data_IF_246149439822
#
_entry.id   IF_246149439822
#
_cell.length_a   1.000
_cell.length_b   1.000
_cell.length_c   1.000
_cell.angle_alpha   90.00
_cell.angle_beta   90.00
_cell.angle_gamma   90.00
#
_symmetry.space_group_name_H-M   'P 1'
#
loop_
_entity.id
_entity.type
_entity.pdbx_description
1 polymer ?
#
# COMPACT_ATOMS: atom_id res chain seq x y z
N UNK A 1 -2.18 2.75 -14.09
CA UNK A 1 -1.07 2.28 -13.29
C UNK A 1 0.27 2.48 -13.89
N UNK A 2 0.26 1.75 -14.92
CA UNK A 2 1.49 1.58 -15.85
C UNK A 2 2.20 3.11 -15.84
N UNK A 3 1.60 4.13 -16.21
CA UNK A 3 2.29 5.69 -16.59
C UNK A 3 3.01 5.83 -15.25
N UNK A 4 2.39 5.68 -14.06
CA UNK A 4 2.88 6.48 -12.69
C UNK A 4 4.04 5.26 -12.69
N UNK A 5 3.71 3.95 -12.60
CA UNK A 5 5.52 3.29 -12.02
C UNK A 5 6.51 3.67 -13.13
N UNK A 6 6.16 3.85 -14.51
CA UNK A 6 7.15 4.46 -15.47
C UNK A 6 8.02 5.78 -14.96
N UNK A 7 7.37 6.84 -14.62
CA UNK A 7 7.45 7.88 -14.00
C UNK A 7 8.48 7.85 -12.60
N UNK A 8 7.63 6.76 -12.17
CA UNK A 8 8.26 6.37 -10.58
C UNK A 8 9.72 5.35 -10.95
N UNK A 9 9.95 4.71 -11.77
CA UNK A 9 11.27 4.58 -12.25
C UNK A 9 11.81 5.66 -12.76
N UNK A 10 11.86 6.10 -13.85
CA UNK A 10 12.38 7.22 -13.98
C UNK A 10 12.98 8.05 -13.05
N UNK A 11 12.09 8.48 -12.08
CA UNK A 11 12.29 9.44 -10.72
C UNK A 11 13.37 8.55 -9.90
N UNK A 12 13.75 7.44 -9.56
CA UNK A 12 14.50 6.63 -8.93
C UNK A 12 15.49 6.56 -9.75
N UNK A 13 15.80 6.08 -10.88
CA UNK A 13 17.24 6.25 -11.97
C UNK A 13 18.03 7.28 -11.85
N UNK A 14 17.23 8.50 -12.47
CA UNK A 14 17.68 9.42 -12.30
C UNK A 14 18.50 10.11 -11.18
N UNK A 15 17.57 9.92 -10.08
CA UNK A 15 17.48 10.31 -8.94
C UNK A 15 19.19 9.52 -8.29
N UNK A 16 19.21 8.15 -8.77
CA UNK A 16 20.80 7.40 -8.34
C UNK A 16 21.73 8.06 -8.77
N UNK A 17 21.79 8.50 -10.83
CA UNK A 17 22.40 9.04 -11.09
C UNK A 17 23.31 10.09 -10.60
N UNK A 18 22.19 11.03 -10.40
CA UNK A 18 22.37 12.25 -10.11
C UNK A 18 23.39 12.41 -8.66
N UNK A 19 22.88 11.91 -7.56
CA UNK A 19 22.81 11.58 -6.26
C UNK A 19 24.12 10.52 -5.54
N UNK A 20 24.61 9.36 -6.55
CA UNK A 20 25.23 8.47 -6.05
C UNK A 20 26.64 8.81 -5.61
N UNK A 21 27.55 9.86 -6.77
CA UNK A 21 28.89 10.35 -6.35
C UNK A 21 29.04 10.99 -5.04
N UNK A 22 27.55 11.58 -4.15
CA UNK A 22 27.29 12.25 -3.43
C UNK A 22 27.17 11.31 -2.01
N UNK A 23 26.58 10.33 -2.17
CA UNK A 23 26.14 9.06 -1.08
C UNK A 23 27.27 8.47 -0.72
N UNK A 24 28.09 8.07 -1.54
CA UNK A 24 29.06 7.12 -1.55
C UNK A 24 30.47 7.01 -0.25
N UNK A 25 30.12 8.92 -0.23
CA UNK A 25 31.26 9.04 0.87
C UNK A 25 30.88 9.60 2.46
N UNK A 26 29.50 9.36 2.49
CA UNK A 26 28.65 9.43 3.89
C UNK A 26 27.87 8.47 4.05
N UNK A 27 27.85 7.10 3.25
CA UNK A 27 26.59 6.48 3.19
C UNK A 27 26.02 5.89 4.59
N UNK A 28 27.03 5.58 5.50
CA UNK A 28 26.58 5.26 6.67
C UNK A 28 26.73 6.79 8.22
N UNK A 29 26.62 7.44 7.59
CA UNK A 29 26.89 8.62 8.62
C UNK A 29 25.96 9.16 9.40
N UNK A 30 25.23 8.77 10.01
CA UNK A 30 24.22 9.34 10.95
C UNK A 30 24.48 10.08 11.72
N UNK A 31 24.77 11.30 12.00
CA UNK A 31 25.44 12.42 12.39
C UNK A 31 24.19 12.93 13.99
N UNK A 32 24.03 12.18 15.11
CA UNK A 32 23.31 12.98 15.46
C UNK A 32 24.37 13.83 16.51
N UNK A 33 23.31 15.00 16.64
CA UNK A 33 24.11 16.07 17.25
C UNK A 33 22.48 17.29 17.21
N UNK A 34 23.01 18.70 17.79
CA UNK A 34 22.24 19.92 17.45
C UNK A 34 21.70 20.01 16.36
N UNK A 35 21.87 19.34 15.03
CA UNK A 35 21.89 20.27 14.17
C UNK A 35 20.39 18.83 13.66
N UNK A 36 19.24 19.36 13.53
CA UNK A 36 18.04 17.86 13.11
C UNK A 36 18.10 17.81 12.04
N UNK A 37 18.20 18.88 11.21
CA UNK A 37 18.20 18.81 9.80
C UNK A 37 19.10 18.02 9.34
N UNK A 38 20.55 18.03 9.83
CA UNK A 38 21.48 17.40 9.10
C UNK A 38 21.36 15.74 9.16
N UNK A 39 21.06 15.60 10.74
CA UNK A 39 20.13 14.35 11.05
C UNK A 39 18.68 14.05 10.01
N UNK A 40 18.24 14.40 9.55
CA UNK A 40 16.94 13.86 9.05
C UNK A 40 17.16 14.04 7.37
N UNK A 41 17.96 14.74 6.90
CA UNK A 41 18.44 14.43 5.65
C UNK A 41 19.72 12.93 5.93
N UNK A 42 20.43 12.83 6.69
CA UNK A 42 21.47 11.72 6.91
C UNK A 42 20.56 10.76 6.69
N UNK A 43 19.62 10.99 7.87
CA UNK A 43 18.34 9.47 7.77
C UNK A 43 17.67 9.22 6.31
N UNK A 44 16.83 10.20 5.85
CA UNK A 44 16.46 10.30 4.38
C UNK A 44 17.79 9.52 3.19
N UNK A 45 18.87 9.75 3.26
CA UNK A 45 19.80 9.06 2.32
C UNK A 45 20.14 8.19 2.77
N UNK A 46 20.07 7.20 4.15
CA UNK A 46 20.30 6.13 4.51
C UNK A 46 19.27 5.13 3.90
N UNK A 47 17.86 5.68 4.28
CA UNK A 47 16.64 4.89 3.98
C UNK A 47 16.63 4.60 2.84
N UNK A 48 16.93 6.32 1.93
CA UNK A 48 16.83 5.93 0.54
C UNK A 48 17.98 4.89 -0.54
N UNK A 49 18.96 4.84 0.01
CA UNK A 49 19.64 4.09 -0.76
C UNK A 49 19.75 2.53 -0.02
N UNK A 50 19.30 2.37 1.05
CA UNK A 50 18.79 1.26 1.58
C UNK A 50 17.25 0.63 0.59
N UNK A 51 16.55 0.78 0.75
CA UNK A 51 15.35 0.71 0.60
C UNK A 51 15.06 0.95 -1.42
N UNK A 52 16.11 1.57 -2.04
CA UNK A 52 16.58 1.82 -3.48
C UNK A 52 16.21 0.37 -4.21
N UNK A 53 16.76 -1.07 -3.99
CA UNK A 53 16.65 -2.02 -5.01
C UNK A 53 14.86 -2.25 -4.74
N UNK A 54 14.45 -2.50 -3.35
CA UNK A 54 12.82 -3.04 -3.39
C UNK A 54 12.21 -1.89 -4.33
N UNK A 55 12.49 -0.42 -3.93
CA UNK A 55 11.49 0.37 -4.99
C UNK A 55 11.80 0.06 -6.34
N UNK A 56 12.73 -0.21 -6.70
CA UNK A 56 12.96 -0.33 -8.82
C UNK A 56 12.68 -1.54 -8.44
N UNK A 57 12.77 -2.68 -7.93
CA UNK A 57 11.87 -4.09 -8.06
C UNK A 57 10.52 -3.92 -8.27
N UNK A 58 10.21 -2.96 -7.47
CA UNK A 58 8.18 -2.94 -7.62
C UNK A 58 8.03 -2.01 -8.34
N UNK A 59 8.56 -1.04 -9.01
CA UNK A 59 8.86 -0.04 -10.03
C UNK A 59 8.47 -0.84 -11.44
N UNK A 60 9.74 -1.73 -11.73
CA UNK A 60 9.71 -2.26 -12.62
C UNK A 60 8.42 -3.36 -13.04
N UNK A 61 8.38 -4.50 -11.64
CA UNK A 61 7.49 -5.28 -11.73
C UNK A 61 5.71 -5.19 -12.33
N UNK A 62 5.48 -3.85 -11.22
CA UNK A 62 4.36 -2.69 -11.90
C UNK A 62 4.46 -2.49 -13.36
N UNK A 63 5.50 -1.93 -13.88
CA UNK A 63 5.98 -1.62 -15.41
C UNK A 63 4.92 -2.92 -16.33
N UNK A 64 5.78 -3.76 -15.61
CA UNK A 64 5.73 -5.42 -16.48
C UNK A 64 4.23 -6.00 -16.11
N UNK A 65 3.31 -6.00 -14.92
CA UNK A 65 2.38 -6.00 -15.07
C UNK A 65 1.21 -5.11 -15.62
N UNK A 66 1.17 -3.82 -15.38
CA UNK A 66 0.95 -2.74 -16.53
C UNK A 66 0.59 -2.84 -17.52
N UNK A 67 1.54 -3.04 -18.50
CA UNK A 67 2.38 -3.16 -19.50
C UNK A 67 1.76 -5.17 -20.08
N UNK A 68 1.33 -6.22 -19.63
CA UNK A 68 1.50 -7.69 -19.99
C UNK A 68 1.00 -7.91 -21.15
N UNK A 69 -0.57 -7.26 -21.39
CA UNK A 69 -0.86 -7.33 -22.75
C UNK A 69 -0.15 -6.54 -24.02
N UNK A 70 0.46 -5.88 -23.99
CA UNK A 70 1.20 -5.51 -25.27
C UNK A 70 2.85 -6.04 -25.20
N UNK A 71 3.03 -6.74 -23.97
CA UNK A 71 4.51 -7.57 -24.16
C UNK A 71 4.41 -8.98 -24.28
N UNK A 72 2.90 -9.22 -24.66
CA UNK A 72 2.33 -10.86 -24.94
C UNK A 72 2.33 -10.97 -26.17
N UNK A 73 1.77 -9.15 -26.40
CA UNK A 73 1.41 -9.21 -28.11
C UNK A 73 2.74 -9.07 -28.86
N UNK A 74 3.70 -8.19 -27.85
CA UNK A 74 4.87 -8.15 -28.91
C UNK A 74 5.80 -9.63 -28.75
N UNK A 75 5.53 -10.29 -27.87
CA UNK A 75 6.45 -11.31 -27.48
C UNK A 75 5.50 -12.59 -28.55
N UNK A 76 4.67 -12.52 -28.56
CA UNK A 76 3.61 -13.35 -29.83
C UNK A 76 4.03 -12.89 -30.92
N UNK A 77 4.34 -11.61 -31.93
CA UNK A 77 4.76 -11.36 -32.79
C UNK A 77 6.45 -11.82 -33.19
N UNK A 78 7.22 -11.64 -32.17
CA UNK A 78 8.64 -11.90 -32.32
C UNK A 78 9.18 -13.67 -32.09
N UNK A 79 8.27 -14.11 -30.91
CA UNK A 79 8.86 -14.98 -30.15
C UNK A 79 8.07 -16.53 -30.30
N UNK A 80 7.11 -16.26 -29.71
CA UNK A 80 6.03 -17.24 -29.87
C UNK A 80 5.21 -17.65 -31.27
N UNK A 81 5.16 -16.75 -32.16
CA UNK A 81 4.31 -16.61 -33.56
C UNK A 81 3.15 -17.93 -33.28
N UNK A 82 3.16 -18.79 -33.77
CA UNK A 82 2.12 -19.82 -34.44
C UNK A 82 1.82 -20.09 -33.21
N UNK A 83 2.68 -20.21 -31.43
CA UNK A 83 2.16 -21.36 -30.29
C UNK A 83 1.39 -20.45 -30.14
N UNK A 84 0.48 -20.48 -29.31
CA UNK A 84 -0.47 -20.15 -28.05
C UNK A 84 0.50 -20.10 -26.65
N UNK A 85 0.33 -18.80 -26.41
CA UNK A 85 1.18 -17.88 -25.10
C UNK A 85 0.79 -18.73 -23.62
N UNK A 86 -0.23 -19.07 -23.77
CA UNK A 86 -1.22 -19.97 -22.85
C UNK A 86 -1.69 -21.46 -23.49
N UNK A 87 -1.91 -22.53 -23.05
CA UNK A 87 -1.71 -23.50 -22.95
C UNK A 87 -3.52 -23.65 -22.59
N UNK A 88 -4.29 -23.25 -23.84
CA UNK A 88 -6.06 -23.15 -23.60
C UNK A 88 -6.28 -24.98 -23.35
N UNK A 89 -6.18 -25.43 -22.08
CA UNK A 89 -7.20 -26.62 -21.93
C UNK A 89 -8.59 -26.86 -22.74
N UNK A 90 -8.40 -27.79 -23.80
CA UNK A 90 -9.89 -28.13 -24.23
C UNK A 90 -10.70 -28.17 -22.88
N UNK A 91 -12.15 -27.86 -22.90
CA UNK A 91 -13.25 -28.08 -22.15
C UNK A 91 -13.86 -28.76 -22.41
N UNK A 92 -14.17 -29.91 -21.33
CA UNK A 92 -15.01 -31.09 -21.66
C UNK A 92 -16.29 -30.42 -21.77
N UNK A 93 -16.93 -30.48 -22.84
CA UNK A 93 -18.38 -30.21 -22.95
C UNK A 93 -19.29 -30.80 -22.30
N UNK A 94 -19.89 -30.22 -22.03
CA UNK A 94 -21.04 -30.65 -21.12
C UNK A 94 -22.05 -30.13 -20.53
N UNK A 95 -22.98 -31.11 -20.77
CA UNK A 95 -24.38 -31.23 -20.37
C UNK A 95 -25.00 -30.81 -18.87
N UNK A 96 -25.85 -29.65 -19.07
CA UNK A 96 -26.28 -29.38 -17.42
C UNK A 96 -26.97 -30.13 -16.51
N UNK A 97 -27.61 -31.10 -16.99
CA UNK A 97 -28.34 -32.13 -16.72
C UNK A 97 -27.14 -33.31 -15.80
N UNK A 98 -25.98 -33.22 -16.28
CA UNK A 98 -25.04 -33.74 -15.44
C UNK A 98 -24.21 -33.49 -14.30
N UNK A 99 -24.33 -32.50 -14.11
CA UNK A 99 -23.79 -31.49 -13.29
C UNK A 99 -24.09 -30.65 -11.52
N UNK A 100 -25.36 -31.33 -11.10
CA UNK A 100 -25.75 -31.27 -10.03
C UNK A 100 -25.53 -32.63 -9.02
N UNK A 101 -24.70 -33.38 -8.77
CA UNK A 101 -25.01 -34.80 -8.11
C UNK A 101 -23.65 -35.68 -8.51
N UNK A 102 -22.48 -35.74 -9.29
CA UNK A 102 -21.70 -36.26 -9.34
C UNK A 102 -20.35 -35.44 -8.60
N UNK A 103 -20.37 -34.61 -8.33
CA UNK A 103 -18.91 -34.28 -7.86
C UNK A 103 -18.37 -35.02 -6.93
N UNK A 104 -16.83 -35.33 -7.33
CA UNK A 104 -15.98 -36.54 -6.78
C UNK A 104 -15.88 -35.74 -4.60
N UNK A 105 -15.81 -36.48 -4.10
CA UNK A 105 -15.80 -35.82 -3.04
C UNK A 105 -14.35 -35.74 -2.51
N UNK A 106 -14.41 -34.26 -1.73
CA UNK A 106 -13.10 -33.54 -1.59
C UNK A 106 -11.54 -33.83 -1.32
N UNK A 107 -12.23 -35.49 -0.69
CA UNK A 107 -11.09 -36.53 -0.18
C UNK A 107 -10.55 -36.78 -1.35
N UNK A 108 -11.22 -37.50 -2.70
CA UNK A 108 -10.65 -38.07 -3.65
C UNK A 108 -9.96 -36.85 -4.47
N UNK A 109 -10.19 -35.95 -4.62
CA UNK A 109 -9.44 -34.95 -4.93
C UNK A 109 -8.48 -34.57 -4.56
N UNK A 110 -8.27 -34.75 -2.85
CA UNK A 110 -7.18 -34.40 -2.52
C UNK A 110 -5.82 -35.63 -2.62
N UNK A 111 -6.57 -36.56 -2.67
CA UNK A 111 -5.87 -37.93 -2.69
C UNK A 111 -5.07 -37.79 -4.05
N UNK A 112 -5.93 -37.63 -5.45
CA UNK A 112 -5.25 -37.73 -6.66
C UNK A 112 -4.53 -36.38 -7.07
N UNK A 113 -5.01 -35.44 -6.17
CA UNK A 113 -3.55 -34.21 -6.04
C UNK A 113 -2.62 -34.55 -5.24
N UNK A 114 -1.97 -35.39 -4.44
CA UNK A 114 -1.06 -35.98 -3.31
C UNK A 114 -0.44 -36.78 -4.33
N UNK A 115 -1.17 -37.51 -5.19
CA UNK A 115 -0.48 -38.67 -5.88
C UNK A 115 0.34 -37.47 -7.13
N UNK A 116 -0.42 -37.04 -8.01
CA UNK A 116 0.27 -36.41 -8.68
C UNK A 116 1.00 -35.01 -8.26
N UNK A 117 1.21 -34.79 -7.28
CA UNK A 117 1.94 -33.16 -6.28
C UNK A 117 2.36 -34.00 -4.92
N UNK A 118 3.22 -34.67 -4.65
CA UNK A 118 3.42 -35.52 -3.31
C UNK A 118 3.83 -34.29 -2.36
N UNK A 119 5.08 -33.22 -2.32
CA UNK A 119 4.96 -32.27 -1.88
C UNK A 119 4.23 -30.90 -2.30
N UNK A 120 3.42 -30.88 -2.47
CA UNK A 120 2.64 -29.78 -2.47
C UNK A 120 1.39 -30.05 -1.07
N UNK A 121 1.08 -28.85 -0.79
CA UNK A 121 -0.02 -28.70 0.75
C UNK A 121 -1.02 -27.82 0.59
N UNK A 122 -1.85 -28.39 0.79
CA UNK A 122 -3.35 -27.91 0.19
C UNK A 122 -3.74 -27.18 1.70
N UNK A 123 -4.19 -26.14 1.05
CA UNK A 123 -5.02 -25.44 2.18
C UNK A 123 -6.45 -24.63 2.49
N UNK A 124 -6.69 -24.30 1.05
CA UNK A 124 -8.28 -24.51 0.73
C UNK A 124 -8.26 -25.20 -0.43
N UNK A 125 -9.87 -24.94 -1.00
CA UNK A 125 -10.18 -25.57 -1.72
C UNK A 125 -11.58 -24.49 -2.27
N UNK A 126 -11.41 -24.27 -3.65
CA UNK A 126 -12.84 -23.59 -4.26
C UNK A 126 -13.45 -23.97 -5.24
N UNK A 127 -14.47 -23.99 -5.42
CA UNK A 127 -15.14 -24.58 -6.45
C UNK A 127 -15.95 -23.28 -7.19
N UNK A 128 -15.23 -23.12 -8.76
CA UNK A 128 -15.84 -22.38 -9.35
C UNK A 128 -17.15 -22.81 -10.35
N UNK A 129 -18.17 -22.18 -9.99
CA UNK A 129 -19.45 -22.60 -11.19
C UNK A 129 -19.69 -23.94 -10.99
N UNK A 130 -19.52 -24.57 -10.05
CA UNK A 130 -19.96 -26.30 -9.99
C UNK A 130 -20.95 -26.69 -10.39
N UNK A 131 -21.99 -25.32 -11.35
CA UNK A 131 -22.78 -26.14 -11.84
C UNK A 131 -23.63 -25.66 -13.43
N UNK A 132 -22.13 -25.45 -13.94
CA UNK A 132 -22.03 -24.34 -15.21
C UNK A 132 -20.97 -26.06 -16.22
N UNK A 133 -20.75 -25.46 -17.48
CA UNK A 133 -19.82 -26.30 -18.47
C UNK A 133 -18.82 -26.08 -17.88
N UNK A 134 -18.18 -24.79 -17.41
CA UNK A 134 -16.93 -24.28 -16.72
C UNK A 134 -16.54 -24.64 -15.80
N UNK A 135 -17.22 -25.18 -14.69
CA UNK A 135 -17.21 -25.93 -13.35
C UNK A 135 -15.27 -26.55 -13.24
N UNK A 136 -14.90 -25.68 -12.16
CA UNK A 136 -13.16 -25.95 -11.61
C UNK A 136 -13.23 -26.16 -10.22
N UNK A 137 -12.30 -27.19 -9.95
CA UNK A 137 -11.84 -27.13 -8.72
C UNK A 137 -10.27 -26.56 -8.27
N UNK A 138 -10.42 -25.29 -7.62
CA UNK A 138 -8.82 -24.30 -7.57
C UNK A 138 -8.67 -25.05 -5.99
N UNK A 139 -7.36 -25.96 -6.39
CA UNK A 139 -6.73 -26.29 -4.64
C UNK A 139 -5.75 -25.34 -4.83
N UNK A 140 -6.11 -24.66 -4.01
CA UNK A 140 -4.54 -23.52 -3.58
C UNK A 140 -4.26 -24.00 -1.94
N UNK A 141 -2.71 -23.75 -2.30
CA UNK A 141 -1.52 -24.00 -1.45
C UNK A 141 -0.74 -24.01 -2.09
N UNK A 142 1.25 -24.33 -1.10
CA UNK A 142 2.08 -23.87 -0.91
C UNK A 142 3.09 -25.46 -1.67
N UNK A 143 4.32 -25.27 -2.27
CA UNK A 143 5.05 -25.72 -2.32
C UNK A 143 6.23 -24.85 -1.57
N UNK A 144 7.02 -25.97 -0.36
CA UNK A 144 8.16 -25.08 -0.15
C UNK A 144 9.61 -24.94 -0.92
N UNK A 145 9.54 -25.26 -2.11
CA UNK A 145 10.69 -25.73 -2.89
C UNK A 145 10.52 -24.42 -3.93
N UNK A 146 9.21 -23.87 -4.22
CA UNK A 146 9.08 -23.11 -5.41
C UNK A 146 8.17 -21.98 -5.46
N UNK A 147 9.11 -20.78 -6.12
CA UNK A 147 7.58 -19.46 -6.17
C UNK A 147 6.00 -19.63 -6.35
N UNK A 148 5.64 -19.53 -6.10
CA UNK A 148 4.29 -19.30 -6.37
C UNK A 148 3.69 -17.58 -7.15
N UNK A 149 2.74 -17.97 -8.15
CA UNK A 149 2.36 -16.71 -9.17
C UNK A 149 1.55 -15.59 -7.88
N UNK A 150 0.61 -16.74 -7.14
CA UNK A 150 -0.28 -16.00 -6.52
C UNK A 150 0.70 -15.35 -5.09
N UNK A 151 -0.69 -14.05 -4.66
CA UNK A 151 0.04 -13.16 -3.20
C UNK A 151 0.38 -14.57 -2.18
N UNK A 152 0.29 -15.20 -2.00
CA UNK A 152 0.76 -16.29 -0.62
C UNK A 152 0.64 -17.65 -1.07
N UNK A 153 -0.16 -18.04 -2.33
CA UNK A 153 -0.53 -19.85 -2.88
C UNK A 153 -0.15 -19.85 -3.83
N UNK A 154 -0.40 -21.13 -4.55
CA UNK A 154 -0.13 -21.71 -6.31
C UNK A 154 -1.39 -22.22 -5.87
N UNK A 155 -2.20 -22.60 -7.10
CA UNK A 155 -3.39 -23.79 -6.97
C UNK A 155 -2.99 -24.78 -8.10
N UNK A 156 -4.02 -25.91 -7.70
CA UNK A 156 -3.60 -26.88 -8.64
C UNK A 156 -5.15 -26.60 -9.59
N UNK A 157 -5.86 -26.36 -10.65
CA UNK A 157 -6.61 -26.12 -10.99
C UNK A 157 -7.08 -27.67 -11.48
N UNK A 158 -8.16 -28.31 -10.87
CA UNK A 158 -8.90 -30.06 -11.34
C UNK A 158 -10.40 -29.76 -12.05
N UNK A 159 -10.71 -30.82 -12.65
CA UNK A 159 -12.18 -31.07 -12.79
C UNK A 159 -12.75 -31.88 -11.89
N UNK A 160 -13.62 -31.14 -10.82
CA UNK A 160 -14.59 -31.52 -10.39
C UNK A 160 -15.62 -32.75 -10.25
N UNK A 161 -14.81 -33.60 -11.60
CA UNK A 161 -15.80 -34.54 -11.64
C UNK A 161 -14.88 -35.88 -11.80
N UNK A 162 -13.80 -35.88 -12.52
CA UNK A 162 -13.22 -36.48 -13.15
C UNK A 162 -11.83 -36.72 -11.81
N UNK A 163 -11.97 -35.58 -11.64
CA UNK A 163 -10.28 -35.42 -10.58
C UNK A 163 -9.29 -35.34 -11.22
N UNK A 164 -9.20 -34.79 -12.75
CA UNK A 164 -8.20 -34.90 -13.16
C UNK A 164 -7.78 -33.22 -13.03
N UNK A 165 -6.04 -33.40 -13.29
CA UNK A 165 -5.41 -32.14 -12.98
C UNK A 165 -5.61 -31.24 -14.58
N UNK A 166 -6.48 -30.08 -14.87
CA UNK A 166 -6.56 -29.15 -15.59
C UNK A 166 -5.57 -28.39 -16.21
N UNK A 167 -4.39 -29.17 -16.07
CA UNK A 167 -2.88 -28.46 -16.70
C UNK A 167 -1.95 -28.21 -15.04
N UNK A 168 -1.16 -27.60 -15.27
CA UNK A 168 0.15 -27.51 -14.26
C UNK A 168 0.78 -26.42 -14.25
N UNK A 169 0.43 -25.14 -15.44
CA UNK A 169 1.25 -24.19 -15.42
C UNK A 169 1.15 -23.05 -13.80
N UNK A 170 -0.08 -23.60 -12.68
CA UNK A 170 -0.03 -22.94 -12.23
C UNK A 170 0.32 -24.29 -10.96
N UNK A 171 0.82 -24.80 -10.79
CA UNK A 171 1.21 -26.17 -10.04
C UNK A 171 2.67 -25.74 -9.56
N UNK A 172 2.72 -25.30 -8.29
CA UNK A 172 4.48 -25.23 -8.49
C UNK A 172 5.28 -25.88 -8.13
N UNK A 173 6.43 -25.96 -9.28
CA UNK A 173 7.27 -27.16 -9.53
C UNK A 173 7.05 -27.73 -11.00
N UNK A 174 6.07 -27.21 -11.87
CA UNK A 174 5.81 -28.54 -12.96
C UNK A 174 5.43 -27.27 -13.97
N UNK A 175 6.18 -26.39 -13.95
CA UNK A 175 5.89 -25.07 -15.03
C UNK A 175 6.65 -25.06 -15.68
N UNK A 176 7.03 -24.53 -16.80
CA UNK A 176 7.91 -24.10 -18.49
C UNK A 176 8.94 -23.34 -17.73
N UNK A 177 10.27 -23.29 -18.50
CA UNK A 177 11.07 -22.27 -18.22
C UNK A 177 10.81 -20.48 -18.16
N UNK A 178 9.85 -20.99 -19.06
CA UNK A 178 9.38 -19.14 -19.69
C UNK A 178 8.16 -18.99 -18.42
N UNK A 179 7.08 -20.03 -18.02
CA UNK A 179 6.35 -19.68 -17.00
C UNK A 179 7.02 -19.14 -15.94
N UNK A 180 8.20 -19.70 -15.27
CA UNK A 180 9.18 -20.01 -14.27
C UNK A 180 9.50 -18.13 -13.84
N UNK A 181 10.12 -17.56 -15.39
CA UNK A 181 10.31 -16.35 -15.35
C UNK A 181 9.12 -15.35 -14.75
N UNK A 182 7.94 -15.49 -15.30
CA UNK A 182 6.89 -14.91 -14.89
C UNK A 182 6.33 -15.15 -13.64
N UNK A 183 6.40 -16.58 -13.11
CA UNK A 183 6.34 -16.10 -11.14
C UNK A 183 7.22 -15.52 -10.68
N UNK A 184 8.65 -15.53 -10.91
CA UNK A 184 9.20 -14.98 -10.29
C UNK A 184 9.55 -13.86 -10.63
N UNK A 185 8.51 -12.56 -11.67
CA UNK A 185 8.72 -11.36 -11.38
C UNK A 185 6.78 -11.48 -10.69
N UNK A 186 5.67 -11.92 -10.31
CA UNK A 186 4.71 -12.06 -9.63
C UNK A 186 5.89 -12.30 -8.26
N UNK A 187 6.45 -13.58 -7.51
CA UNK A 187 6.73 -13.61 -6.48
C UNK A 187 7.67 -11.96 -5.98
N UNK A 188 8.44 -11.93 -6.38
CA UNK A 188 8.89 -10.20 -6.35
C UNK A 188 8.03 -9.41 -6.37
N UNK A 189 6.83 -9.15 -6.92
CA UNK A 189 6.08 -8.37 -6.61
C UNK A 189 5.08 -7.94 -5.19
N UNK A 190 4.72 -9.30 -5.15
CA UNK A 190 3.95 -9.45 -4.15
C UNK A 190 4.48 -10.00 -2.84
N UNK A 191 5.91 -10.55 -3.05
CA UNK A 191 6.62 -11.01 -1.78
C UNK A 191 6.22 -12.53 -1.18
N UNK A 192 5.72 -13.18 -2.15
CA UNK A 192 5.26 -14.75 -2.00
C UNK A 192 6.46 -15.82 -1.63
N UNK A 193 7.48 -15.54 -1.38
CA UNK A 193 8.50 -16.03 -0.91
C UNK A 193 9.17 -15.44 0.44
N UNK A 194 10.13 -16.51 1.24
CA UNK A 194 10.74 -16.44 2.04
C UNK A 194 9.57 -16.15 3.51
N UNK A 195 8.75 -16.68 3.29
CA UNK A 195 7.47 -16.59 4.37
C UNK A 195 7.25 -15.47 4.97
N UNK A 196 7.04 -15.37 6.45
CA UNK A 196 6.29 -14.20 7.41
C UNK A 196 8.26 -12.80 7.44
N UNK A 197 9.32 -13.59 7.33
CA UNK A 197 10.21 -12.82 7.38
C UNK A 197 10.21 -11.75 6.15
N UNK A 198 10.27 -11.94 4.76
CA UNK A 198 9.89 -11.30 3.59
C UNK A 198 8.91 -10.48 4.20
N UNK A 199 7.51 -11.17 4.43
CA UNK A 199 6.80 -9.90 4.41
C UNK A 199 6.83 -8.94 4.90
N UNK A 200 7.39 -9.18 6.54
CA UNK A 200 7.97 -7.93 7.69
C UNK A 200 8.95 -7.08 6.64
N UNK A 201 9.96 -7.51 5.43
CA UNK A 201 10.84 -7.00 5.03
C UNK A 201 10.07 -5.82 4.01
N UNK A 202 9.10 -6.47 3.38
CA UNK A 202 8.08 -5.57 2.54
C UNK A 202 7.61 -4.63 3.25
N UNK A 203 7.27 -4.86 4.23
CA UNK A 203 6.43 -3.73 5.08
C UNK A 203 7.11 -2.36 5.53
N UNK A 204 8.61 -3.49 6.40
CA UNK A 204 9.17 -2.10 6.12
C UNK A 204 10.02 -1.50 5.16
N UNK A 205 10.09 -1.95 3.88
CA UNK A 205 10.54 -1.45 2.87
C UNK A 205 9.28 -0.59 1.82
N UNK A 206 8.04 -0.96 2.18
CA UNK A 206 6.62 -0.24 1.52
C UNK A 206 6.87 1.26 2.38
N UNK A 207 6.91 1.20 3.97
CA UNK A 207 6.94 2.45 4.98
C UNK A 207 8.06 3.00 4.86
N UNK A 208 9.25 2.47 4.22
CA UNK A 208 10.78 3.37 3.76
C UNK A 208 10.52 4.06 2.58
N UNK A 209 9.36 3.56 1.18
CA UNK A 209 8.87 4.58 0.70
C UNK A 209 8.02 5.88 1.27
N UNK A 210 7.34 5.37 1.61
CA UNK A 210 6.34 6.43 2.19
C UNK A 210 6.92 7.71 3.07
N UNK A 211 8.05 6.88 4.04
CA UNK A 211 8.30 7.83 4.70
C UNK A 211 9.96 9.17 3.66
N UNK A 212 10.27 8.19 2.36
CA UNK A 212 11.19 8.86 1.51
C UNK A 212 10.46 10.26 0.69
N UNK A 213 8.93 9.94 0.64
CA UNK A 213 8.25 10.70 -0.26
C UNK A 213 7.72 11.78 0.74
N UNK A 214 8.03 11.65 1.37
CA UNK A 214 7.24 12.93 2.63
C UNK A 214 8.32 13.46 3.20
N UNK A 215 9.52 12.75 3.40
CA UNK A 215 10.80 13.81 3.98
C UNK A 215 11.34 14.37 3.02
N UNK A 216 11.65 14.11 1.72
CA UNK A 216 11.95 14.61 0.75
C UNK A 216 11.25 15.63 0.41
N UNK A 217 9.99 16.18 0.06
CA UNK A 217 9.05 17.37 0.07
C UNK A 217 9.23 18.28 1.29
N UNK A 218 9.49 17.69 2.07
CA UNK A 218 9.94 18.57 3.12
C UNK A 218 11.39 19.42 3.68
N UNK A 219 12.15 18.59 3.16
CA UNK A 219 13.65 18.84 2.79
C UNK A 219 13.76 19.67 1.77
N UNK A 220 13.00 19.79 0.72
CA UNK A 220 13.15 20.30 -0.72
C UNK A 220 12.54 21.79 -0.15
N UNK A 221 11.41 21.51 0.55
CA UNK A 221 10.35 23.19 0.60
C UNK A 221 11.62 23.86 1.90
N UNK A 222 12.16 23.32 2.87
CA UNK A 222 12.59 23.81 3.77
C UNK A 222 14.49 24.29 2.88
N UNK A 223 15.27 23.14 2.12
CA UNK A 223 16.29 24.06 1.33
C UNK A 223 15.69 24.79 0.46
N UNK A 224 14.86 25.46 0.11
CA UNK A 224 14.37 26.18 -0.86
C UNK A 224 13.71 27.41 -0.34
N UNK A 225 13.74 27.71 1.06
CA UNK A 225 13.43 28.51 2.12
C UNK A 225 14.50 29.39 2.40
N UNK A 226 15.66 28.76 2.60
CA UNK A 226 17.19 28.78 3.08
C UNK A 226 18.36 29.54 2.38
N UNK A 227 18.04 28.43 0.80
CA UNK A 227 18.84 29.40 -0.18
C UNK A 227 17.90 31.05 -0.41
N UNK A 228 16.57 31.05 -0.49
CA UNK A 228 16.58 32.16 -0.25
C UNK A 228 16.84 33.39 0.84
N UNK A 229 16.91 33.02 2.02
CA UNK A 229 17.62 34.00 3.10
C UNK A 229 18.53 34.05 2.80
N UNK A 230 19.36 33.16 2.41
CA UNK A 230 21.15 33.31 2.76
C UNK A 230 21.32 34.54 1.35
N UNK A 231 20.38 34.25 -0.26
CA UNK A 231 20.38 35.03 -1.11
C UNK A 231 20.22 36.43 -0.34
N UNK A 232 19.93 37.13 1.22
CA UNK A 232 19.72 38.34 1.16
C UNK A 232 18.39 38.61 0.93
N UNK A 233 17.52 37.98 -0.08
CA UNK A 233 15.92 38.54 -0.36
C UNK A 233 14.54 37.99 0.56
N UNK A 234 13.98 38.78 0.34
CA UNK A 234 12.80 38.19 1.52
C UNK A 234 11.83 36.66 0.87
N UNK A 235 11.80 36.18 1.80
CA UNK A 235 11.40 34.93 1.80
C UNK A 235 10.05 35.02 1.60
N UNK A 236 9.85 34.49 -0.05
CA UNK A 236 8.38 34.55 -0.54
C UNK A 236 7.84 32.78 -0.70
N UNK A 237 6.63 32.71 0.03
CA UNK A 237 6.46 31.59 -0.40
C UNK A 237 5.15 31.49 -1.49
N UNK A 238 6.02 30.91 -2.62
CA UNK A 238 5.37 30.79 -4.16
C UNK A 238 3.76 29.87 -3.51
N UNK A 239 3.12 30.18 -4.75
CA UNK A 239 1.84 29.42 -4.80
C UNK A 239 2.14 27.84 -4.66
N UNK A 240 3.44 27.55 -5.80
CA UNK A 240 3.67 26.59 -6.03
C UNK A 240 4.24 25.65 -4.90
N UNK A 241 5.01 26.47 -4.03
CA UNK A 241 5.69 25.68 -2.85
C UNK A 241 4.24 25.11 -1.59
N UNK A 242 3.73 26.29 -1.79
CA UNK A 242 2.50 26.16 -0.88
C UNK A 242 1.06 24.84 -1.39
N UNK A 243 0.94 24.79 -2.65
CA UNK A 243 0.36 23.39 -2.98
C UNK A 243 0.88 22.68 -3.14
N UNK A 244 2.12 22.25 -3.32
CA UNK A 244 3.20 20.79 -3.20
C UNK A 244 3.59 20.23 -1.45
N UNK A 245 3.12 21.49 -1.04
CA UNK A 245 3.53 21.23 0.97
C UNK A 245 2.06 20.94 0.87
N UNK A 246 0.64 21.44 0.54
CA UNK A 246 -0.17 21.24 0.87
C UNK A 246 -1.02 19.69 0.25
N UNK A 247 -0.53 18.80 -0.62
CA UNK A 247 -0.73 17.84 -1.45
C UNK A 247 0.06 16.78 -0.80
N UNK A 248 1.04 16.96 -0.62
CA UNK A 248 2.39 16.29 0.83
C UNK A 248 1.37 15.89 1.81
N UNK A 249 1.30 17.02 2.82
CA UNK A 249 0.38 16.53 3.95
C UNK A 249 -0.84 15.88 3.32
N UNK A 250 -2.22 16.38 2.81
CA UNK A 250 -3.43 15.57 2.60
C UNK A 250 -2.87 14.60 1.96
N UNK A 251 -2.21 13.70 0.90
CA UNK A 251 -1.79 12.58 0.46
C UNK A 251 -1.46 11.89 1.24
N UNK A 252 -0.33 11.98 2.30
CA UNK A 252 0.40 11.59 3.21
C UNK A 252 -0.89 11.05 4.46
N UNK A 253 -1.40 11.62 5.23
CA UNK A 253 -1.86 11.79 6.34
C UNK A 253 -3.64 11.42 5.76
N UNK A 254 -3.95 11.48 4.71
CA UNK A 254 -5.04 10.90 3.92
C UNK A 254 -5.07 9.67 3.57
N UNK A 255 -3.87 9.11 2.99
CA UNK A 255 -3.73 7.75 2.82
C UNK A 255 -3.56 7.19 4.20
N UNK A 256 -2.97 7.41 5.39
CA UNK A 256 -3.22 6.93 6.77
C UNK A 256 -4.53 6.99 7.19
N UNK A 257 -5.27 8.31 7.04
CA UNK A 257 -6.56 7.80 7.96
C UNK A 257 -7.27 7.32 6.94
N UNK A 258 -7.71 7.05 6.03
CA UNK A 258 -8.14 6.06 4.77
C UNK A 258 -8.38 4.80 4.81
N UNK A 259 -7.45 4.08 5.39
CA UNK A 259 -6.77 2.64 5.66
C UNK A 259 -7.91 2.88 6.59
N UNK A 260 -7.37 3.75 7.87
CA UNK A 260 -8.01 3.05 9.28
C UNK A 260 -9.59 3.31 9.09
N UNK A 261 -9.86 3.83 8.37
CA UNK A 261 -11.62 4.43 8.24
C UNK A 261 -12.19 3.31 7.13
N UNK A 262 -10.75 2.64 5.91
CA UNK A 262 -11.93 1.68 5.19
C UNK A 262 -11.96 -0.32 5.77
N UNK A 263 -10.65 -0.13 6.99
CA UNK A 263 -11.07 -1.00 8.03
C UNK A 263 -12.74 -1.13 8.62
N UNK A 264 -12.43 0.11 9.52
CA UNK A 264 -13.30 0.16 10.39
C UNK A 264 -14.98 0.36 9.69
N UNK A 265 -15.05 0.71 8.38
CA UNK A 265 -16.15 0.44 7.70
C UNK A 265 -16.31 -0.61 7.23
N UNK A 266 -15.76 -1.71 6.91
CA UNK A 266 -16.14 -3.00 6.91
C UNK A 266 -16.21 -4.00 7.64
N UNK A 267 -15.95 -3.76 9.53
CA UNK A 267 -16.58 -4.17 10.46
C UNK A 267 -17.90 -3.76 10.62
N UNK A 268 -18.25 -2.58 9.75
CA UNK A 268 -19.77 -2.02 10.30
C UNK A 268 -20.91 -2.56 9.00
N UNK A 269 -20.29 -2.69 8.01
CA UNK A 269 -21.20 -2.41 6.86
C UNK A 269 -20.77 -3.90 5.95
N UNK A 270 -20.67 -4.69 6.14
CA UNK A 270 -19.98 -6.07 5.60
C UNK A 270 -21.15 -6.71 5.17
N UNK A 271 -22.47 -6.54 5.67
CA UNK A 271 -23.51 -7.50 5.49
C UNK A 271 -24.45 -6.51 3.80
N UNK A 272 -24.28 -5.57 3.98
CA UNK A 272 -25.27 -5.01 2.81
C UNK A 272 -24.55 -4.36 1.50
N UNK A 273 -23.30 -4.53 1.34
CA UNK A 273 -22.68 -4.09 0.57
C UNK A 273 -21.51 -5.17 0.26
N UNK A 274 -20.80 -5.21 -1.22
CA UNK A 274 -19.90 -6.20 -1.31
C UNK A 274 -18.77 -5.41 -0.67
N UNK A 275 -18.24 -6.33 -0.09
CA UNK A 275 -17.09 -5.74 0.87
C UNK A 275 -15.97 -4.88 0.07
N UNK A 276 -15.70 -5.66 -1.16
CA UNK A 276 -14.62 -5.09 -2.04
C UNK A 276 -14.37 -3.73 -2.26
N UNK A 277 -16.07 -3.37 -2.71
CA UNK A 277 -16.19 -1.88 -2.88
C UNK A 277 -16.71 -1.50 -2.22
N UNK A 278 -16.85 -1.06 -0.60
CA UNK A 278 -17.11 -0.46 0.28
C UNK A 278 -15.77 -0.15 1.15
N UNK A 279 -14.77 -1.09 1.13
CA UNK A 279 -13.49 -0.63 2.01
C UNK A 279 -13.06 0.49 0.71
N UNK A 280 -13.32 -0.06 -0.67
CA UNK A 280 -12.15 1.34 -1.79
C UNK A 280 -13.13 2.75 -1.42
N UNK A 281 -14.33 2.77 -1.83
CA UNK A 281 -14.89 3.57 -1.49
C UNK A 281 -14.61 4.78 -0.51
N UNK A 282 -15.12 4.07 0.49
CA UNK A 282 -14.14 4.38 2.53
C UNK A 282 -13.03 4.98 2.27
N UNK A 283 -11.96 4.17 1.81
CA UNK A 283 -10.44 5.09 1.76
C UNK A 283 -10.58 6.22 0.35
N UNK A 284 -11.38 5.85 -0.56
CA UNK A 284 -11.16 6.96 -1.37
C UNK A 284 -11.81 8.71 -1.61
N UNK A 285 -12.76 8.33 -0.47
CA UNK A 285 -13.30 9.40 0.29
C UNK A 285 -12.81 9.96 0.74
N UNK A 286 -12.20 9.51 2.06
CA UNK A 286 -11.17 10.21 2.84
C UNK A 286 -10.18 10.31 2.43
N UNK A 287 -9.29 9.83 1.46
CA UNK A 287 -8.07 10.12 0.72
C UNK A 287 -8.29 11.84 0.40
N UNK A 288 -9.67 11.66 -0.88
CA UNK A 288 -9.98 12.61 -1.82
C UNK A 288 -10.40 14.15 -0.59
N UNK A 289 -11.15 13.64 0.32
CA UNK A 289 -11.36 14.74 0.98
C UNK A 289 -10.23 15.37 2.26
N UNK A 290 -9.23 14.37 2.70
CA UNK A 290 -7.79 15.11 3.08
C UNK A 290 -7.46 16.00 2.33
N UNK A 291 -7.40 15.36 1.21
CA UNK A 291 -6.38 16.58 0.05
C UNK A 291 -7.02 17.86 -0.21
N UNK A 292 -8.22 17.24 -0.33
CA UNK A 292 -9.36 18.90 -0.52
C UNK A 292 -9.33 19.49 0.52
N UNK A 293 -9.30 19.17 1.81
CA UNK A 293 -8.79 19.96 3.15
C UNK A 293 -7.59 20.58 3.24
N UNK A 294 -6.31 19.67 2.94
CA UNK A 294 -5.09 19.92 2.88
C UNK A 294 -4.92 21.67 1.59
N UNK A 295 -5.71 21.40 0.87
CA UNK A 295 -5.54 22.74 -0.27
C UNK A 295 -6.64 24.04 0.00
N UNK A 296 -7.54 23.45 1.02
CA UNK A 296 -8.34 24.58 1.22
C UNK A 296 -7.79 25.22 2.99
N UNK A 297 -7.17 24.38 3.87
CA UNK A 297 -6.90 25.13 4.78
C UNK A 297 -4.99 25.51 4.99
N UNK A 298 -4.61 25.03 4.00
CA UNK A 298 -3.24 25.57 3.63
C UNK A 298 -2.36 24.08 4.41
N UNK A 299 -1.20 24.10 4.37
CA UNK A 299 -0.36 23.21 4.69
C UNK A 299 0.13 22.89 6.60
N UNK A 300 0.16 24.27 6.97
CA UNK A 300 0.55 24.43 8.42
C UNK A 300 -0.67 23.45 9.19
N UNK A 301 -1.89 23.98 8.49
CA UNK A 301 -3.20 23.75 10.21
C UNK A 301 -3.91 22.51 9.28
N UNK A 302 -3.70 22.46 8.12
CA UNK A 302 -3.94 20.58 7.62
C UNK A 302 -3.13 19.62 7.82
N UNK A 303 -1.92 19.76 8.22
CA UNK A 303 -0.91 19.34 9.40
C UNK A 303 -1.12 18.69 10.43
N UNK A 304 -1.73 19.63 11.31
CA UNK A 304 -2.16 19.33 12.41
C UNK A 304 -3.17 18.53 12.79
N UNK A 305 -4.71 18.92 11.80
CA UNK A 305 -6.19 18.49 11.71
C UNK A 305 -5.95 17.24 10.94
N UNK A 306 -5.19 17.04 10.09
CA UNK A 306 -5.09 15.55 9.31
C UNK A 306 -4.33 13.91 10.17
N UNK A 307 -3.40 14.98 11.07
CA UNK A 307 -2.62 13.70 11.76
C UNK A 307 -3.45 13.21 13.10
N UNK A 308 -4.14 14.58 13.97
CA UNK A 308 -5.07 14.54 14.66
C UNK A 308 -6.41 13.31 14.32
N UNK A 309 -6.95 13.75 12.94
CA UNK A 309 -8.06 13.33 12.20
C UNK A 309 -7.44 11.51 12.12
N UNK A 310 -7.02 11.52 11.32
CA UNK A 310 -5.72 9.91 11.23
C UNK A 310 -5.59 8.97 12.80
N UNK A 311 -5.28 10.02 13.60
CA UNK A 311 -5.15 9.15 14.83
C UNK A 311 -6.44 8.83 15.66
N UNK A 312 -7.25 9.55 15.31
CA UNK A 312 -9.06 9.52 15.84
C UNK A 312 -9.52 8.05 14.58
N UNK A 313 -8.90 8.30 13.53
CA UNK A 313 -10.04 7.71 12.93
C UNK A 313 -9.25 5.70 12.91
N UNK A 314 -7.63 5.70 13.86
CA UNK A 314 -7.15 4.52 13.80
C UNK A 314 -7.65 4.12 15.17
N UNK A 315 -7.95 4.54 16.03
CA UNK A 315 -8.76 4.47 17.74
C UNK A 315 -9.79 3.71 16.88
N UNK A 316 -11.19 4.26 15.95
CA UNK A 316 -12.33 3.61 15.77
C UNK A 316 -12.17 1.88 15.76
N UNK A 317 -10.66 1.59 15.26
CA UNK A 317 -10.48 -0.03 15.17
C UNK A 317 -10.80 -0.17 16.08
N UNK A 318 -10.28 -0.20 17.30
CA UNK A 318 -9.82 -1.08 18.65
C UNK A 318 -11.55 -0.54 19.33
N UNK A 319 -11.96 0.52 18.89
CA UNK A 319 -13.49 0.71 19.49
C UNK A 319 -14.03 0.23 19.21
N UNK A 320 -14.52 0.04 17.87
CA UNK A 320 -15.11 -1.07 17.11
C UNK A 320 -15.46 -2.42 17.32
N UNK A 321 -14.02 -3.15 18.43
CA UNK A 321 -14.56 -4.48 18.35
C UNK A 321 -14.31 -4.15 19.63
N UNK A 322 -14.17 -3.01 20.32
CA UNK A 322 -14.56 -2.97 21.89
C UNK A 322 -16.12 -2.97 22.88
N UNK A 323 -16.60 -1.88 21.56
CA UNK A 323 -18.47 -1.79 21.43
C UNK A 323 -19.36 -3.40 21.37
N UNK A 324 -18.31 -3.73 20.15
CA UNK A 324 -19.42 -5.25 20.01
C UNK A 324 -19.39 -6.39 21.27
N UNK A 325 -17.90 -6.09 21.55
CA UNK A 325 -17.84 -7.10 22.57
C UNK A 325 -18.73 -6.79 23.74
N UNK A 326 -18.83 -5.33 23.98
CA UNK A 326 -19.58 -4.82 25.14
C UNK A 326 -21.30 -5.31 24.57
N UNK A 327 -21.47 -5.41 23.37
CA UNK A 327 -22.69 -5.33 23.16
C UNK A 327 -22.81 -6.27 21.62
N UNK A 328 -22.83 -7.54 22.28
CA UNK A 328 -22.81 -8.56 21.07
C UNK A 328 -24.11 -8.64 20.13
N UNK A 329 -25.52 -7.95 20.73
CA UNK A 329 -26.24 -7.79 19.75
C UNK A 329 -26.32 -6.38 18.47
N UNK A 330 -24.60 -5.91 18.52
CA UNK A 330 -24.53 -5.09 17.36
C UNK A 330 -23.64 -6.14 16.27
N UNK A 331 -24.53 -5.22 15.07
CA UNK A 331 -24.11 -5.85 13.51
C UNK A 331 -22.85 -5.77 13.20
N UNK A 332 -21.84 -5.46 14.27
CA UNK A 332 -20.16 -4.92 14.05
C UNK A 332 -19.80 -6.85 13.84
N UNK A 333 -18.82 -6.71 12.89
CA UNK A 333 -18.10 -7.92 12.94
C UNK A 333 -16.89 -8.06 13.99
N UNK A 334 -16.84 -9.27 14.61
CA UNK A 334 -15.73 -8.98 15.55
C UNK A 334 -14.66 -10.65 15.22
N UNK A 335 -13.22 -10.39 15.54
CA UNK A 335 -12.55 -11.27 15.45
C UNK A 335 -12.14 -11.42 16.58
N UNK A 336 -12.07 -12.67 17.24
CA UNK A 336 -11.41 -12.80 18.65
C UNK A 336 -10.30 -14.01 18.51
N UNK A 337 -9.42 -14.01 17.16
CA UNK A 337 -8.73 -15.07 16.55
C UNK A 337 -7.28 -13.65 17.04
N UNK A 338 -6.07 -14.36 17.71
CA UNK A 338 -4.90 -13.49 17.93
C UNK A 338 -3.75 -12.29 16.65
N UNK A 339 -4.16 -12.75 15.55
CA UNK A 339 -4.28 -12.03 15.11
C UNK A 339 -4.24 -10.52 14.36
N UNK A 340 -6.07 -10.39 14.27
CA UNK A 340 -6.87 -9.43 14.17
C UNK A 340 -7.36 -8.84 15.68
N UNK A 341 -6.57 -9.12 16.70
CA UNK A 341 -6.36 -8.70 18.28
C UNK A 341 -4.99 -7.67 17.77
N UNK A 342 -4.17 -8.87 17.44
CA UNK A 342 -2.91 -7.75 17.15
C UNK A 342 -3.09 -6.46 16.32
N UNK A 343 -3.96 -6.34 15.43
CA UNK A 343 -4.47 -5.52 14.88
C UNK A 343 -5.13 -4.19 15.20
N UNK A 344 -5.88 -4.52 16.21
CA UNK A 344 -6.71 -3.78 17.57
C UNK A 344 -5.53 -2.93 17.81
N UNK A 345 -4.47 -3.90 18.59
CA UNK A 345 -3.48 -3.25 19.32
C UNK A 345 -2.69 -2.76 18.88
N UNK A 346 -1.94 -2.66 17.60
CA UNK A 346 -1.53 -1.61 16.75
C UNK A 346 -1.73 -0.53 16.46
N UNK A 347 -3.54 -0.68 15.96
CA UNK A 347 -4.54 0.32 15.80
C UNK A 347 -4.26 1.44 16.81
N UNK A 348 -4.55 0.81 17.90
CA UNK A 348 -4.44 1.45 19.39
C UNK A 348 -3.00 2.30 19.89
N UNK A 349 -1.95 1.88 19.89
CA UNK A 349 -0.85 2.47 19.66
C UNK A 349 -0.82 3.44 18.11
N UNK A 350 -0.68 3.35 17.18
CA UNK A 350 -0.60 3.83 16.10
C UNK A 350 -1.83 5.64 16.26
N UNK A 351 -2.64 5.15 16.81
CA UNK A 351 -3.80 6.37 17.32
C UNK A 351 -3.25 7.11 18.10
N UNK A 352 -3.00 6.23 19.67
CA UNK A 352 -2.01 7.27 20.25
C UNK A 352 -1.10 8.16 19.64
N UNK A 353 -0.23 7.70 18.69
CA UNK A 353 0.81 8.07 18.70
C UNK A 353 0.64 9.29 17.49
N UNK A 354 -0.30 9.03 16.53
CA UNK A 354 -0.48 10.30 15.95
C UNK A 354 -1.35 11.14 16.52
N UNK A 355 -2.31 10.91 17.86
CA UNK A 355 -2.66 12.16 18.23
C UNK A 355 -1.73 13.29 18.83
N UNK A 356 -0.50 12.46 19.95
CA UNK A 356 0.77 12.85 20.09
C UNK A 356 1.54 13.61 19.41
N UNK A 357 1.73 12.98 18.17
CA UNK A 357 2.34 13.42 16.82
C UNK A 357 1.22 14.91 16.38
N UNK A 358 0.22 14.92 16.59
CA UNK A 358 -0.71 16.09 16.22
C UNK A 358 -0.38 17.34 17.39
N UNK A 359 -0.02 17.01 18.75
CA UNK A 359 -0.04 17.64 19.54
C UNK A 359 1.45 18.59 19.47
N UNK A 360 2.52 17.27 18.65
CA UNK A 360 3.85 18.37 18.65
C UNK A 360 3.85 18.95 17.51
N UNK A 361 3.39 18.70 16.28
CA UNK A 361 3.37 18.81 15.45
C UNK A 361 2.65 20.49 15.56
N UNK A 362 1.14 20.49 16.02
CA UNK A 362 0.84 21.59 16.45
C UNK A 362 1.61 23.23 17.06
N UNK A 363 2.56 22.64 18.36
CA UNK A 363 3.36 23.46 18.93
C UNK A 363 4.33 23.88 17.77
N UNK A 364 4.88 23.45 16.92
CA UNK A 364 5.68 24.02 15.54
C UNK A 364 5.35 24.50 14.60
N UNK A 365 3.90 24.47 14.61
CA UNK A 365 3.12 25.32 13.70
C UNK A 365 2.56 26.53 13.95
N UNK A 366 2.63 26.83 15.42
CA UNK A 366 1.76 27.72 15.51
C UNK A 366 2.88 28.70 16.25
N UNK A 367 4.19 28.36 16.58
CA UNK A 367 5.24 29.05 17.15
C UNK A 367 6.31 28.60 16.36
N UNK A 368 6.39 28.34 15.23
CA UNK A 368 7.68 28.18 14.36
C UNK A 368 8.22 29.12 13.94
N UNK A 369 8.91 28.83 13.01
CA UNK A 369 9.17 30.69 11.99
C UNK A 369 8.34 31.42 11.16
N UNK A 370 7.47 32.27 11.18
CA UNK A 370 6.98 32.79 10.70
C UNK A 370 6.72 32.89 8.82
N UNK A 371 8.36 32.95 8.29
CA UNK A 371 7.99 33.00 7.23
C UNK A 371 8.57 31.24 6.18
N UNK A 372 8.59 30.65 7.22
CA UNK A 372 7.84 29.12 6.98
C UNK A 372 6.43 28.91 6.01
N UNK A 373 6.45 27.62 5.10
CA UNK A 373 5.26 27.63 4.33
C UNK A 373 3.98 26.91 5.61
N UNK A 374 4.64 26.25 6.47
CA UNK A 374 4.10 24.84 7.77
C UNK A 374 3.81 26.38 8.82
N UNK A 375 3.97 27.72 8.78
CA UNK A 375 3.58 28.63 9.89
C UNK A 375 2.15 29.08 9.72
N UNK A 376 0.94 28.81 11.05
CA UNK A 376 0.20 28.81 10.65
C UNK A 376 -0.74 30.13 11.95
N UNK A 377 0.16 30.66 12.64
CA UNK A 377 -0.18 31.67 13.47
C UNK A 377 -0.74 33.21 12.97
N UNK A 378 -0.86 34.07 13.96
CA UNK A 378 -0.79 35.20 13.58
C UNK A 378 0.32 36.18 12.43
N UNK A 379 0.82 36.75 11.46
CA UNK A 379 1.70 37.21 11.09
C UNK A 379 2.35 38.20 12.60
N UNK A 380 3.30 38.52 12.78
CA UNK A 380 3.99 39.13 13.62
C UNK A 380 3.99 40.87 12.93
N UNK A 381 2.96 41.41 13.09
CA UNK A 381 2.32 42.60 12.31
C UNK A 381 1.01 42.97 12.09
N UNK A 382 0.09 42.70 12.62
CA UNK A 382 -1.04 43.50 12.16
C UNK A 382 -1.22 43.62 14.03
N UNK A 383 -1.15 45.26 13.99
CA UNK A 383 -1.64 45.25 15.68
C UNK A 383 -3.13 45.32 15.93
N UNK A 384 -3.55 44.86 17.02
CA UNK A 384 -4.80 44.70 17.60
C UNK A 384 -5.58 45.69 16.86
N UNK A 385 -6.31 45.92 15.77
CA UNK A 385 -6.85 47.00 15.51
C UNK A 385 -8.45 47.18 16.09
N UNK A 386 -8.87 48.21 17.50
CA UNK A 386 -10.01 48.44 17.82
C UNK A 386 -9.99 47.58 18.77
N UNK A 387 -9.92 48.50 20.33
CA UNK A 387 -10.49 48.67 21.02
C UNK A 387 -10.69 50.45 21.47
N UNK A 388 -10.57 51.12 20.38
CA UNK A 388 -11.49 52.07 20.70
C UNK A 388 -12.19 53.20 20.59
N UNK A 389 -13.31 52.95 21.81
CA UNK A 389 -14.30 53.88 21.54
C UNK A 389 -14.55 53.84 23.22
N UNK A 390 -14.12 55.81 23.29
CA UNK A 390 -14.58 56.21 23.71
C UNK A 390 -16.09 56.58 23.62
N UNK A 391 -16.35 56.01 26.03
CA UNK A 391 -17.53 56.72 26.60
C UNK A 391 -17.04 58.02 27.18
N UNK A 392 -17.45 59.25 26.23
CA UNK A 392 -18.03 60.63 26.71
C UNK A 392 -18.80 60.98 26.08
N UNK A 393 -19.99 61.13 26.77
CA UNK A 393 -20.83 62.12 26.45
C UNK A 393 -22.18 61.82 27.21
#
# INVERSE_FOLDING_TARGET
MGAIGVVYALALVSGLVVLLPTLVKDFLALRRGKNLKRFWLDAHNVIGLTSLPFHLMIALTVIVFAFHDFLYDALSLTTYKERPLFEMHEHHDRGVETVAGNLLPPQTLLANLQQAAPDFIPREMQYLGPVSEHAEVRIGGENLDHMVRGADRGFAAMDPYTGELEGTEYLPGHENAWTDIVISIFALHFGSYGGAFMRWVYVFMGLAGAFLFYTGNLLWVETRRRKQRRNGGQVEQKRSTRLMASATVGVCWGSVAGIAIAMTAGKWLYRGVDPASLYLWAYYFVFLAAVAWAFVRGPGRSAVELIAFAGVAWLTVPATALLAYLFPAMPAWIQTAPGPLAVDGTALVAGVLLLEMARRTAKRVFHGNTDSVWYAGKPAGEPDSVAAGVEHA
#
